data_IF_229965474557
#
_entry.id   IF_229965474557
#
_cell.length_a   1.000
_cell.length_b   1.000
_cell.length_c   1.000
_cell.angle_alpha   90.00
_cell.angle_beta   90.00
_cell.angle_gamma   90.00
#
_symmetry.space_group_name_H-M   'P 1'
#
loop_
_entity.id
_entity.type
_entity.pdbx_description
1 polymer ?
#
# COMPACT_ATOMS: atom_id res chain seq x y z
N UNK A 1 -5.52 -2.74 2.39
CA UNK A 1 -3.83 -3.50 1.96
C UNK A 1 -3.39 -2.48 2.34
N UNK A 2 -1.89 -2.98 3.28
CA UNK A 2 -0.80 -1.84 3.93
C UNK A 2 0.08 -1.18 2.40
N UNK A 3 0.04 -0.26 2.28
CA UNK A 3 1.08 0.58 1.31
C UNK A 3 2.40 0.67 2.10
N UNK A 4 3.18 -0.29 2.09
CA UNK A 4 4.52 -0.11 2.76
C UNK A 4 5.12 0.62 1.35
N UNK A 5 5.29 2.41 2.37
CA UNK A 5 5.77 4.02 1.56
C UNK A 5 7.23 3.55 1.42
N UNK A 6 7.54 4.42 0.65
CA UNK A 6 9.39 4.84 0.25
C UNK A 6 9.12 5.95 1.26
N UNK A 7 11.19 6.12 1.58
CA UNK A 7 11.18 7.42 3.08
C UNK A 7 10.42 8.53 3.01
N UNK A 8 9.27 8.19 3.93
CA UNK A 8 8.39 9.63 3.80
C UNK A 8 9.45 10.51 4.34
N UNK A 9 9.10 11.30 3.35
CA UNK A 9 9.76 12.91 2.95
C UNK A 9 9.04 13.80 4.29
N UNK A 10 10.18 14.51 5.08
CA UNK A 10 9.62 15.54 6.05
C UNK A 10 9.39 16.38 5.30
N UNK A 11 7.90 16.85 5.87
CA UNK A 11 8.08 18.37 4.81
C UNK A 11 8.05 19.74 6.41
N UNK A 12 8.51 19.22 7.63
CA UNK A 12 8.78 20.68 8.91
C UNK A 12 7.24 20.32 9.34
N UNK A 13 7.45 21.10 10.62
CA UNK A 13 6.39 20.88 11.69
C UNK A 13 5.74 19.96 12.22
N UNK A 14 6.63 18.57 12.28
CA UNK A 14 5.86 16.91 12.48
C UNK A 14 4.86 16.60 11.65
N UNK A 15 5.18 17.29 10.16
CA UNK A 15 4.44 16.69 9.25
C UNK A 15 5.15 15.88 8.20
N UNK A 16 5.15 14.93 7.70
CA UNK A 16 5.07 14.11 6.84
C UNK A 16 4.42 14.02 5.50
N UNK A 17 5.25 13.67 4.49
CA UNK A 17 4.65 13.72 3.06
C UNK A 17 4.07 12.27 2.80
N UNK A 18 3.16 11.39 2.81
CA UNK A 18 2.65 10.43 2.30
C UNK A 18 2.41 10.04 0.71
N UNK A 19 3.03 10.06 0.41
CA UNK A 19 2.91 9.46 -1.48
C UNK A 19 2.33 8.54 -1.81
N UNK A 20 1.54 8.16 -1.81
CA UNK A 20 0.64 6.89 -2.08
C UNK A 20 0.63 6.25 -3.67
N UNK A 21 1.39 7.26 -4.72
CA UNK A 21 2.40 6.58 -6.03
C UNK A 21 2.96 5.91 -6.15
N UNK A 22 4.04 5.49 -5.21
CA UNK A 22 4.59 4.58 -4.37
C UNK A 22 4.31 3.49 -3.35
N UNK A 23 3.01 3.50 -2.88
CA UNK A 23 2.07 2.21 -2.99
C UNK A 23 2.72 1.28 -3.73
N UNK A 24 3.24 -0.14 -2.70
CA UNK A 24 3.12 -1.33 -3.40
C UNK A 24 2.56 -2.63 -2.72
N UNK A 25 2.20 -4.04 -3.35
CA UNK A 25 1.95 -4.66 -2.86
C UNK A 25 2.72 -5.72 -2.00
N UNK A 26 2.91 -6.46 -1.01
CA UNK A 26 3.49 -7.38 -0.17
C UNK A 26 3.75 -8.98 -0.84
N UNK A 27 4.89 -8.97 -0.45
CA UNK A 27 5.22 -9.91 -1.32
C UNK A 27 4.37 -11.62 -1.89
N UNK A 28 3.27 -11.36 -0.74
CA UNK A 28 2.14 -12.68 -0.43
C UNK A 28 1.14 -11.99 -0.94
N UNK A 29 1.11 -11.32 -2.15
CA UNK A 29 0.28 -10.90 -2.92
C UNK A 29 0.65 -11.61 -4.19
N UNK A 30 2.03 -11.76 -4.07
CA UNK A 30 3.08 -12.65 -5.67
C UNK A 30 3.10 -14.17 -5.19
N UNK A 31 3.07 -14.31 -3.32
CA UNK A 31 3.79 -15.76 -3.72
C UNK A 31 2.84 -16.21 -2.19
N UNK A 32 1.79 -17.50 -2.46
CA UNK A 32 1.32 -17.76 -1.36
C UNK A 32 2.07 -18.68 -0.27
N UNK A 33 3.57 -18.48 -0.33
CA UNK A 33 4.37 -19.48 0.38
C UNK A 33 4.79 -17.96 1.32
N UNK A 34 4.26 -17.09 1.47
CA UNK A 34 4.20 -15.91 2.25
C UNK A 34 3.44 -15.19 3.35
N UNK A 35 3.49 -14.74 4.54
CA UNK A 35 2.18 -14.49 5.29
C UNK A 35 1.91 -12.81 4.67
N UNK A 36 0.74 -12.38 4.61
CA UNK A 36 0.30 -10.84 4.93
C UNK A 36 0.68 -10.32 5.71
N UNK A 37 1.05 -9.12 5.94
CA UNK A 37 0.66 -8.33 7.28
C UNK A 37 -1.12 -7.70 6.93
N UNK A 38 -2.06 -8.05 7.94
CA UNK A 38 -3.08 -7.52 8.26
C UNK A 38 -3.03 -5.83 8.88
N UNK A 39 -3.55 -5.28 8.12
CA UNK A 39 -3.72 -3.88 8.42
C UNK A 39 -5.01 -3.62 9.91
N UNK A 40 -4.79 -3.13 11.00
CA UNK A 40 -5.87 -2.71 11.82
C UNK A 40 -6.70 -2.24 11.08
N UNK A 41 -8.03 -1.93 11.59
CA UNK A 41 -8.66 -1.30 11.38
C UNK A 41 -8.56 0.44 11.31
N UNK A 42 -7.92 0.83 11.93
CA UNK A 42 -7.64 2.77 11.83
C UNK A 42 -6.90 2.92 10.55
N UNK A 43 -6.18 1.92 9.63
CA UNK A 43 -6.14 2.60 8.80
C UNK A 43 -6.41 2.04 7.53
N UNK A 44 -7.63 1.98 7.51
CA UNK A 44 -8.97 2.04 6.50
C UNK A 44 -9.30 3.19 6.07
N UNK A 45 -8.55 3.80 4.77
CA UNK A 45 -9.13 4.90 4.48
C UNK A 45 -10.81 4.64 3.75
N UNK A 46 -11.50 5.94 4.27
CA UNK A 46 -12.86 5.45 3.56
C UNK A 46 -12.96 6.04 2.15
N UNK A 47 -12.25 6.70 1.60
CA UNK A 47 -11.70 7.37 0.03
C UNK A 47 -10.73 6.49 -0.95
N UNK A 48 -11.05 6.23 -1.86
CA UNK A 48 -10.60 5.54 -2.92
C UNK A 48 -8.81 6.44 -3.25
N UNK A 49 -8.21 5.44 -3.29
CA UNK A 49 -6.85 6.13 -3.68
C UNK A 49 -6.66 5.04 -5.05
N UNK A 50 -6.56 6.04 -6.18
CA UNK A 50 -6.62 5.67 -7.46
C UNK A 50 -5.19 5.17 -8.19
N UNK A 51 -3.80 5.21 -7.05
CA UNK A 51 -2.78 5.60 -6.89
C UNK A 51 -1.92 4.47 -6.62
N UNK A 52 -0.44 4.52 -7.25
CA UNK A 52 0.43 2.66 -6.99
C UNK A 52 0.33 1.66 -7.64
N UNK A 53 0.85 1.01 -7.03
CA UNK A 53 1.21 -0.51 -8.04
C UNK A 53 -0.22 -1.17 -8.28
N UNK A 54 -0.76 -1.51 -9.41
CA UNK A 54 -1.50 -2.19 -9.85
C UNK A 54 -1.37 -3.71 -10.04
N UNK A 55 -1.63 -4.48 -9.59
CA UNK A 55 -1.72 -6.07 -9.31
C UNK A 55 -2.57 -6.48 -10.46
N UNK A 56 -2.32 -6.45 -11.57
CA UNK A 56 -3.01 -7.01 -12.36
C UNK A 56 -3.02 -8.74 -12.60
N UNK A 57 -3.50 -9.07 -11.75
CA UNK A 57 -3.66 -10.58 -12.04
C UNK A 57 -4.37 -10.67 -13.38
N UNK A 58 -4.00 -11.26 -14.38
CA UNK A 58 -5.23 -12.47 -15.49
C UNK A 58 -6.03 -12.30 -15.10
N UNK A 59 -7.22 -11.71 -15.95
CA UNK A 59 -8.63 -11.61 -15.90
C UNK A 59 -8.88 -13.54 -15.80
N UNK A 60 -8.76 -14.45 -14.56
CA UNK A 60 -9.17 -15.47 -14.59
C UNK A 60 -10.73 -15.23 -14.65
N UNK A 61 -11.35 -16.32 -15.81
CA UNK A 61 -12.49 -15.95 -15.49
C UNK A 61 -13.54 -16.84 -14.60
#
# INVERSE_FOLDING_TARGET
MLPIFRPALTLGDGRTLLDFNYAYNPYCAYNPGWRCPIPPIENHLTVAIRAGERSYPDVKP
#
